data_IF_139947209026
#
_entry.id   IF_139947209026
#
_cell.length_a   1.000
_cell.length_b   1.000
_cell.length_c   1.000
_cell.angle_alpha   90.00
_cell.angle_beta   90.00
_cell.angle_gamma   90.00
#
_symmetry.space_group_name_H-M   'P 1'
#
loop_
_entity.id
_entity.type
_entity.pdbx_description
1 polymer ?
#
# COMPACT_ATOMS: atom_id res chain seq x y z
N UNK A 1 -21.92 -2.63 4.35
CA UNK A 1 -21.42 -1.44 2.85
C UNK A 1 -21.03 -2.63 2.22
N UNK A 2 -22.00 -3.49 1.54
CA UNK A 2 -21.10 -4.64 0.20
C UNK A 2 -21.64 -3.94 -0.75
N UNK A 3 -22.02 -2.86 -1.06
CA UNK A 3 -23.18 -2.83 -2.24
C UNK A 3 -22.73 -2.29 -3.48
N UNK A 4 -21.83 -1.25 -3.09
CA UNK A 4 -21.13 -0.38 -4.20
C UNK A 4 -20.18 -1.66 -5.25
N UNK A 5 -19.28 -2.39 -5.09
CA UNK A 5 -18.81 -3.63 -5.74
C UNK A 5 -19.88 -4.21 -6.99
N UNK A 6 -20.93 -4.41 -6.60
CA UNK A 6 -21.97 -4.94 -7.22
C UNK A 6 -22.30 -4.77 -8.40
N UNK A 7 -22.09 -3.40 -8.50
CA UNK A 7 -22.54 -2.32 -10.03
C UNK A 7 -21.50 -2.10 -10.90
N UNK A 8 -20.51 -2.88 -10.70
CA UNK A 8 -19.39 -3.14 -11.43
C UNK A 8 -19.45 -4.13 -12.22
N UNK A 9 -19.65 -4.27 -13.35
CA UNK A 9 -19.81 -5.29 -14.51
C UNK A 9 -18.54 -5.60 -14.94
N UNK A 10 -17.59 -6.08 -14.28
CA UNK A 10 -16.10 -6.11 -14.79
C UNK A 10 -15.95 -7.45 -15.64
N UNK A 11 -16.86 -7.89 -16.19
CA UNK A 11 -17.17 -8.22 -17.61
C UNK A 11 -16.78 -7.67 -18.79
N UNK A 12 -17.53 -6.50 -18.39
CA UNK A 12 -17.33 -5.56 -19.89
C UNK A 12 -16.24 -4.25 -19.99
N UNK A 13 -15.41 -4.75 -19.01
CA UNK A 13 -14.52 -3.57 -18.92
C UNK A 13 -13.45 -3.58 -20.13
N UNK A 14 -12.68 -4.83 -20.76
CA UNK A 14 -12.32 -5.18 -21.73
C UNK A 14 -12.74 -4.17 -22.57
N UNK A 15 -14.18 -4.46 -23.33
CA UNK A 15 -14.78 -3.54 -24.37
C UNK A 15 -15.12 -2.25 -23.81
N UNK A 16 -15.03 -1.68 -22.47
CA UNK A 16 -15.30 -0.29 -22.39
C UNK A 16 -13.98 0.62 -22.54
N UNK A 17 -12.84 -0.01 -22.02
CA UNK A 17 -11.62 0.42 -22.61
C UNK A 17 -11.14 0.32 -24.04
N UNK A 18 -11.54 -0.44 -24.76
CA UNK A 18 -11.06 -0.60 -26.13
C UNK A 18 -11.64 0.48 -26.73
N UNK A 19 -13.24 1.03 -26.20
CA UNK A 19 -13.85 2.14 -26.93
C UNK A 19 -13.71 3.51 -26.43
N UNK A 20 -12.97 4.07 -25.36
CA UNK A 20 -12.71 5.20 -24.49
C UNK A 20 -11.83 5.43 -25.27
N UNK A 21 -11.56 6.82 -26.15
CA UNK A 21 -10.77 7.22 -26.69
C UNK A 21 -9.13 7.76 -26.08
N UNK A 22 -7.85 8.00 -26.42
CA UNK A 22 -6.99 7.81 -25.95
C UNK A 22 -6.77 8.63 -25.02
N UNK A 23 -7.19 9.65 -24.53
CA UNK A 23 -6.82 10.82 -23.60
C UNK A 23 -7.19 10.06 -22.23
N UNK A 24 -8.13 9.02 -22.13
CA UNK A 24 -9.19 8.42 -21.07
C UNK A 24 -8.59 7.30 -20.69
N UNK A 25 -7.80 6.82 -21.05
CA UNK A 25 -7.58 5.00 -21.53
C UNK A 25 -7.29 4.82 -20.68
N UNK A 26 -5.99 5.76 -19.80
CA UNK A 26 -5.07 5.19 -19.33
C UNK A 26 -5.24 5.40 -17.85
N UNK A 27 -5.81 6.17 -17.49
CA UNK A 27 -7.61 6.77 -16.18
C UNK A 27 -7.88 5.31 -15.98
N UNK A 28 -9.07 5.24 -17.25
CA UNK A 28 -9.60 4.05 -17.08
C UNK A 28 -8.90 2.35 -16.42
N UNK A 29 -7.88 2.26 -17.31
CA UNK A 29 -7.01 1.18 -17.26
C UNK A 29 -6.50 0.93 -15.85
N UNK A 30 -5.69 2.30 -14.84
CA UNK A 30 -5.64 2.29 -13.71
C UNK A 30 -7.05 2.38 -12.85
N UNK A 31 -8.11 2.98 -12.86
CA UNK A 31 -9.31 2.42 -12.14
C UNK A 31 -9.36 1.04 -12.18
N UNK A 32 -9.46 0.27 -13.19
CA UNK A 32 -9.49 -0.94 -13.27
C UNK A 32 -8.47 -1.73 -12.40
N UNK A 33 -7.29 -1.93 -12.56
CA UNK A 33 -6.43 -2.44 -12.09
C UNK A 33 -6.47 -2.18 -10.39
N UNK A 34 -6.87 -1.06 -10.19
CA UNK A 34 -7.06 -0.59 -8.63
C UNK A 34 -8.58 -1.19 -8.01
N UNK A 35 -9.44 -1.42 -9.04
CA UNK A 35 -10.55 -2.33 -8.34
C UNK A 35 -10.50 -3.68 -8.58
N UNK A 36 -9.47 -4.10 -9.49
CA UNK A 36 -9.22 -6.01 -9.45
C UNK A 36 -8.87 -6.32 -8.33
N UNK A 37 -8.46 -6.02 -7.32
CA UNK A 37 -7.56 -6.90 -6.10
C UNK A 37 -8.98 -7.27 -5.31
N UNK A 38 -9.85 -6.49 -4.95
CA UNK A 38 -10.79 -6.69 -4.37
C UNK A 38 -12.09 -8.09 -4.85
N UNK A 39 -12.33 -8.04 -6.19
CA UNK A 39 -12.65 -9.22 -6.84
C UNK A 39 -12.28 -10.31 -7.48
N UNK A 40 -11.03 -9.89 -7.67
CA UNK A 40 -10.30 -11.07 -8.44
C UNK A 40 -8.73 -11.36 -8.25
N UNK A 41 -8.44 -12.47 -8.71
CA UNK A 41 -6.57 -12.64 -8.40
C UNK A 41 -5.47 -11.25 -8.80
N UNK A 42 -5.14 -10.75 -7.86
CA UNK A 42 -4.33 -9.35 -7.88
C UNK A 42 -3.29 -9.47 -8.85
N UNK A 43 -2.44 -10.67 -9.81
CA UNK A 43 -2.07 -10.97 -10.72
C UNK A 43 -2.74 -10.38 -11.93
N UNK A 44 -4.08 -10.36 -12.40
CA UNK A 44 -4.94 -9.89 -13.21
C UNK A 44 -4.80 -8.37 -12.75
N UNK A 45 -4.01 -7.78 -12.10
CA UNK A 45 -4.25 -6.05 -11.95
C UNK A 45 -2.67 -5.69 -12.93
N UNK A 46 -1.84 -6.45 -13.04
CA UNK A 46 -0.42 -6.52 -13.83
C UNK A 46 -0.56 -5.80 -14.94
N UNK A 47 -1.54 -6.47 -15.89
CA UNK A 47 -1.86 -5.57 -17.17
C UNK A 47 -2.53 -4.36 -18.13
N UNK A 48 -3.64 -4.16 -16.49
CA UNK A 48 -3.82 -3.10 -17.19
C UNK A 48 -3.57 -1.80 -16.22
N UNK A 49 -2.43 -2.05 -15.07
CA UNK A 49 -1.74 -0.95 -14.50
C UNK A 49 -0.20 -1.20 -15.29
N UNK A 50 0.01 -1.98 -15.94
CA UNK A 50 1.13 -1.28 -16.98
C UNK A 50 0.76 -1.07 -18.13
N UNK A 51 -0.46 -1.19 -18.42
CA UNK A 51 -0.81 -0.39 -19.92
C UNK A 51 -1.83 0.90 -19.37
N UNK A 52 -2.01 1.48 -18.31
CA UNK A 52 -1.99 2.82 -17.33
C UNK A 52 -0.82 3.74 -17.32
N UNK A 53 0.72 2.78 -16.95
CA UNK A 53 1.55 3.62 -16.97
C UNK A 53 2.16 4.00 -18.50
N UNK A 54 2.16 3.01 -19.22
CA UNK A 54 2.70 3.19 -20.65
C UNK A 54 1.86 4.39 -21.22
N UNK A 55 0.71 4.20 -21.17
CA UNK A 55 -0.11 5.49 -21.78
C UNK A 55 -0.10 6.78 -21.19
N UNK A 56 0.51 6.47 -19.94
CA UNK A 56 0.41 8.62 -19.14
C UNK A 56 1.53 8.70 -19.75
N UNK A 57 3.03 8.01 -19.92
CA UNK A 57 4.20 8.06 -20.45
C UNK A 57 3.88 8.72 -22.14
N UNK A 58 3.06 8.04 -22.76
CA UNK A 58 2.87 8.09 -24.09
C UNK A 58 2.39 8.91 -24.73
N UNK A 59 1.19 9.61 -23.53
CA UNK A 59 0.79 11.04 -23.68
C UNK A 59 1.10 12.16 -22.89
N UNK A 60 2.41 11.91 -22.79
CA UNK A 60 3.06 13.49 -21.82
C UNK A 60 2.40 13.91 -20.63
N UNK A 61 2.17 13.13 -20.04
CA UNK A 61 1.26 13.11 -18.70
C UNK A 61 2.07 12.43 -16.96
N UNK A 62 3.17 13.27 -16.54
CA UNK A 62 4.09 12.90 -15.57
C UNK A 62 3.42 12.57 -14.10
N UNK A 63 2.14 13.51 -13.93
CA UNK A 63 1.36 13.99 -12.82
C UNK A 63 0.68 11.94 -12.47
N UNK A 64 -0.03 11.84 -13.91
CA UNK A 64 -0.61 10.65 -14.00
C UNK A 64 0.70 9.25 -14.29
N UNK A 65 1.94 9.43 -14.44
CA UNK A 65 2.72 8.37 -15.25
C UNK A 65 3.16 7.99 -13.65
N UNK A 66 3.41 9.46 -12.67
CA UNK A 66 4.02 8.90 -11.06
C UNK A 66 3.02 8.18 -10.59
N UNK A 67 1.80 8.26 -10.27
CA UNK A 67 0.26 7.26 -9.91
C UNK A 67 0.60 6.32 -10.72
N UNK A 68 0.35 5.98 -11.82
CA UNK A 68 0.08 4.45 -12.80
C UNK A 68 1.80 3.68 -12.37
N UNK A 69 2.92 4.38 -12.37
CA UNK A 69 4.05 3.85 -11.75
C UNK A 69 4.09 3.42 -10.78
N UNK A 70 3.71 3.94 -9.51
CA UNK A 70 3.71 3.89 -8.39
C UNK A 70 2.63 2.53 -8.59
N UNK A 71 1.23 2.59 -8.44
CA UNK A 71 0.04 1.58 -8.56
C UNK A 71 1.15 0.32 -8.85
N UNK A 72 1.79 0.29 -10.19
CA UNK A 72 1.86 -0.89 -10.31
C UNK A 72 3.31 -1.90 -9.37
N UNK A 73 3.89 -0.82 -9.28
CA UNK A 73 5.21 -0.90 -8.00
C UNK A 73 4.34 -1.98 -6.74
N UNK A 74 3.25 -1.22 -6.69
CA UNK A 74 2.94 -1.62 -5.39
C UNK A 74 2.36 -3.21 -5.52
N UNK A 75 1.64 -2.86 -7.01
CA UNK A 75 1.05 -4.49 -7.11
C UNK A 75 2.26 -5.29 -7.48
N UNK A 76 3.51 -4.90 -8.10
CA UNK A 76 4.21 -6.45 -8.00
C UNK A 76 4.93 -6.54 -6.68
N UNK A 77 4.96 -5.66 -6.44
CA UNK A 77 5.57 -5.76 -4.44
C UNK A 77 4.37 -7.23 -3.90
N UNK A 78 3.07 -7.04 -4.07
CA UNK A 78 2.20 -7.29 -3.60
C UNK A 78 2.01 -8.78 -3.94
N UNK A 79 2.03 -9.06 -5.15
CA UNK A 79 2.30 -10.48 -6.02
C UNK A 79 3.31 -11.04 -6.09
N UNK A 80 4.75 -10.66 -4.73
CA UNK A 80 5.60 -11.34 -4.74
C UNK A 80 6.91 -11.23 -5.80
N UNK A 81 6.60 -10.47 -6.97
CA UNK A 81 7.29 -10.69 -8.00
C UNK A 81 9.06 -10.32 -7.28
N UNK A 82 10.15 -10.74 -8.23
CA UNK A 82 11.16 -10.89 -7.59
C UNK A 82 11.73 -8.90 -7.07
N UNK A 83 12.55 -8.82 -6.11
CA UNK A 83 12.41 -7.54 -5.92
C UNK A 83 13.07 -6.85 -6.29
N UNK A 84 14.33 -7.42 -7.51
CA UNK A 84 14.91 -6.68 -8.71
C UNK A 84 14.76 -6.39 -9.61
N UNK A 85 13.50 -6.70 -9.95
CA UNK A 85 12.24 -6.70 -10.93
C UNK A 85 11.39 -5.33 -10.69
N UNK A 86 10.66 -5.67 -9.26
CA UNK A 86 9.97 -4.37 -8.56
C UNK A 86 10.99 -3.25 -8.60
N UNK A 87 12.03 -3.67 -7.97
CA UNK A 87 12.95 -1.99 -7.98
C UNK A 87 13.19 -1.46 -10.02
N UNK A 88 13.76 -2.05 -10.75
CA UNK A 88 13.38 -2.07 -12.37
C UNK A 88 12.54 -1.53 -12.54
N UNK A 89 11.00 -1.99 -12.31
CA UNK A 89 10.32 -1.22 -12.81
C UNK A 89 10.04 0.11 -12.21
N UNK A 90 10.32 0.23 -10.42
CA UNK A 90 9.85 1.77 -10.23
C UNK A 90 11.03 2.60 -10.74
N UNK A 91 11.95 1.84 -11.02
CA UNK A 91 13.40 2.96 -11.84
C UNK A 91 13.15 3.83 -12.83
N UNK A 92 12.39 2.80 -13.47
CA UNK A 92 11.66 3.37 -14.82
C UNK A 92 10.93 4.39 -14.74
N UNK A 93 9.66 4.10 -13.81
CA UNK A 93 9.27 4.85 -13.53
C UNK A 93 9.69 6.27 -13.23
N UNK A 94 10.70 6.73 -11.88
CA UNK A 94 11.30 7.37 -11.27
C UNK A 94 12.32 8.43 -12.36
N UNK A 95 12.76 7.63 -13.65
CA UNK A 95 13.57 7.94 -14.94
C UNK A 95 12.69 9.19 -15.48
N UNK A 96 11.38 8.65 -15.79
CA UNK A 96 10.21 9.57 -16.88
C UNK A 96 9.69 10.60 -16.06
N UNK A 97 9.84 10.49 -14.83
CA UNK A 97 9.52 11.49 -14.25
C UNK A 97 10.21 12.60 -13.74
N UNK A 98 11.41 12.25 -12.92
CA UNK A 98 12.77 13.07 -13.12
C UNK A 98 12.58 14.16 -13.93
N UNK A 99 12.34 14.40 -15.45
CA UNK A 99 12.38 15.07 -15.95
C UNK A 99 11.38 15.96 -16.40
N UNK A 100 10.83 15.73 -14.97
CA UNK A 100 9.45 16.75 -14.94
C UNK A 100 9.74 18.07 -13.82
N UNK A 101 10.52 17.10 -12.77
CA UNK A 101 10.86 17.85 -11.22
C UNK A 101 10.05 17.97 -10.25
N UNK A 102 8.77 17.46 -10.48
CA UNK A 102 7.79 17.36 -9.56
C UNK A 102 7.16 17.11 -8.94
N UNK A 103 7.26 15.56 -9.27
CA UNK A 103 6.74 13.71 -9.07
C UNK A 103 7.18 13.14 -8.37
N UNK A 104 8.50 12.97 -7.85
CA UNK A 104 9.97 12.42 -7.42
C UNK A 104 9.39 11.68 -6.34
N UNK A 105 8.55 12.40 -5.51
CA UNK A 105 8.28 11.82 -3.65
C UNK A 105 6.87 10.67 -4.10
N UNK A 106 6.63 10.76 -5.32
CA UNK A 106 5.40 10.10 -5.48
C UNK A 106 5.64 8.22 -5.67
N UNK A 107 6.79 7.77 -6.25
CA UNK A 107 7.56 6.88 -6.36
C UNK A 107 8.67 6.57 -5.36
N UNK A 108 9.39 7.58 -4.61
CA UNK A 108 10.20 7.19 -3.56
C UNK A 108 10.06 6.04 -2.15
N UNK A 109 9.24 6.53 -1.72
CA UNK A 109 8.43 5.29 -0.92
C UNK A 109 8.25 4.04 -0.54
N UNK A 110 7.53 3.49 -1.99
CA UNK A 110 7.45 2.46 -2.41
C UNK A 110 9.00 2.08 -2.78
N UNK A 111 9.65 2.93 -3.59
CA UNK A 111 10.88 2.03 -4.16
C UNK A 111 12.17 2.24 -3.29
N UNK A 112 11.92 2.61 -1.99
CA UNK A 112 13.00 2.66 -0.89
C UNK A 112 12.63 2.00 0.09
N UNK A 113 10.98 1.00 0.20
CA UNK A 113 10.96 -0.38 0.94
C UNK A 113 11.81 -1.15 -0.02
N UNK A 114 11.69 -1.35 -1.16
CA UNK A 114 12.44 -2.14 -2.01
C UNK A 114 13.92 -2.64 -1.96
N UNK A 115 14.29 -0.97 -1.92
CA UNK A 115 16.01 -1.05 -1.70
C UNK A 115 15.84 -1.41 -0.06
N UNK A 116 15.44 -0.98 0.61
CA UNK A 116 15.78 -1.75 2.02
C UNK A 116 15.95 -3.11 2.27
N UNK A 117 14.56 -3.80 1.30
CA UNK A 117 14.67 -5.36 1.69
C UNK A 117 15.70 -6.01 0.47
N UNK A 118 16.11 -5.18 -0.24
CA UNK A 118 17.37 -5.45 -0.60
C UNK A 118 18.65 -5.13 -0.44
N UNK A 119 19.04 -4.57 1.12
CA UNK A 119 20.10 -4.18 1.68
C UNK A 119 20.60 -2.55 1.01
N UNK A 120 20.00 -2.01 0.42
CA UNK A 120 20.67 -1.14 -0.18
C UNK A 120 20.17 0.73 0.20
N UNK A 121 19.58 0.79 1.55
CA UNK A 121 19.53 1.86 2.73
C UNK A 121 21.00 2.12 3.35
N UNK A 122 20.64 2.50 3.84
CA UNK A 122 21.92 3.46 5.17
C UNK A 122 22.19 2.01 5.88
N UNK A 123 20.85 1.68 6.39
CA UNK A 123 20.62 0.62 7.37
C UNK A 123 19.39 -0.33 7.36
N UNK A 124 19.15 -1.31 7.90
CA UNK A 124 17.73 -1.88 7.59
C UNK A 124 17.37 -1.49 8.38
N UNK A 125 15.71 -1.33 8.25
CA UNK A 125 14.58 -0.49 8.75
C UNK A 125 14.72 0.57 8.24
N UNK A 126 15.28 1.35 7.92
CA UNK A 126 15.25 2.95 7.30
C UNK A 126 15.63 2.91 5.67
N UNK A 127 14.39 4.36 5.30
CA UNK A 127 14.17 3.84 4.17
C UNK A 127 15.47 5.15 3.30
N UNK A 128 16.42 5.54 4.16
CA UNK A 128 17.20 6.01 3.53
C UNK A 128 18.17 5.67 2.03
N UNK A 129 18.43 6.15 1.40
CA UNK A 129 19.17 5.47 0.53
C UNK A 129 20.53 6.38 -0.55
N UNK A 130 20.26 7.49 0.28
CA UNK A 130 21.14 8.74 -0.65
C UNK A 130 20.48 9.37 -1.79
N UNK A 131 19.33 8.97 -2.07
CA UNK A 131 18.04 9.73 -2.93
C UNK A 131 16.65 10.30 -2.11
N UNK A 132 16.19 9.35 -1.01
CA UNK A 132 15.47 9.53 -0.41
C UNK A 132 15.60 9.92 1.30
N UNK A 133 15.17 10.48 1.94
CA UNK A 133 15.89 10.94 2.83
C UNK A 133 14.23 11.08 4.06
N UNK A 134 13.84 9.54 4.95
CA UNK A 134 12.45 10.29 5.56
C UNK A 134 12.57 11.20 6.28
N UNK A 135 13.54 11.94 6.95
CA UNK A 135 13.84 13.13 7.61
C UNK A 135 12.75 14.53 6.71
N UNK A 136 13.60 14.68 5.50
CA UNK A 136 13.18 15.65 4.30
C UNK A 136 11.97 15.69 3.90
N UNK A 137 11.72 14.04 4.00
CA UNK A 137 9.91 14.26 3.41
C UNK A 137 8.99 14.00 4.34
N UNK A 138 9.17 13.91 5.62
CA UNK A 138 8.46 14.08 6.58
C UNK A 138 7.96 15.87 6.96
N UNK A 139 9.58 16.30 6.68
CA UNK A 139 9.45 17.98 7.19
C UNK A 139 8.59 18.90 5.85
N UNK A 140 8.78 18.13 4.79
CA UNK A 140 7.80 18.84 3.54
C UNK A 140 6.25 18.08 3.63
N UNK A 141 6.50 17.07 3.91
CA UNK A 141 4.56 16.66 3.64
C UNK A 141 3.89 17.01 5.04
N UNK A 142 4.36 17.02 6.30
CA UNK A 142 3.10 17.04 7.95
C UNK A 142 2.93 18.59 7.81
N UNK A 143 1.40 18.27 7.81
CA UNK A 143 0.62 19.12 8.16
C UNK A 143 0.16 19.78 6.37
N UNK A 144 0.99 19.47 5.19
CA UNK A 144 0.46 20.03 3.60
C UNK A 144 -0.77 18.85 3.59
N UNK A 145 -2.23 19.20 3.28
CA UNK A 145 -3.14 18.70 2.97
C UNK A 145 -3.18 18.19 1.76
N UNK A 146 -2.69 19.05 0.51
CA UNK A 146 -2.29 18.51 -0.62
C UNK A 146 -1.60 17.35 -0.52
N UNK A 147 -0.53 16.73 0.44
CA UNK A 147 0.12 16.22 0.15
C UNK A 147 0.12 14.81 1.00
N UNK A 148 -0.90 15.10 1.73
CA UNK A 148 -2.05 14.21 2.63
C UNK A 148 -2.15 12.67 2.52
N UNK A 149 -2.31 12.22 1.20
CA UNK A 149 -2.74 10.84 0.77
C UNK A 149 -1.17 10.82 0.35
N UNK A 150 0.15 11.28 -0.26
CA UNK A 150 1.59 11.30 -0.31
C UNK A 150 1.76 10.55 0.94
N UNK A 151 1.96 11.37 2.36
CA UNK A 151 2.07 10.98 3.57
C UNK A 151 1.11 9.73 3.81
N UNK A 152 -0.01 9.30 4.04
CA UNK A 152 -0.43 8.16 3.74
C UNK A 152 0.19 6.89 3.11
N UNK A 153 0.86 7.26 2.13
CA UNK A 153 1.72 5.91 1.60
C UNK A 153 2.95 5.74 1.89
N UNK A 154 3.15 6.50 2.12
CA UNK A 154 4.81 6.63 3.28
C UNK A 154 5.04 6.41 4.51
N UNK A 155 3.55 6.65 5.25
CA UNK A 155 4.07 6.13 6.25
C UNK A 155 3.33 4.48 6.45
N UNK A 156 2.66 4.16 5.36
CA UNK A 156 2.31 2.71 5.14
C UNK A 156 4.13 1.64 4.81
N UNK A 157 4.42 2.46 3.83
CA UNK A 157 5.76 1.91 3.79
C UNK A 157 6.82 2.04 4.93
N UNK A 158 6.76 2.58 5.77
CA UNK A 158 7.27 2.89 6.85
C UNK A 158 6.53 2.04 8.01
N UNK A 159 5.97 1.93 8.43
CA UNK A 159 4.83 0.69 8.94
C UNK A 159 5.39 0.20 8.32
N UNK A 160 5.64 -1.06 7.42
CA UNK A 160 6.17 -2.24 6.61
C UNK A 160 8.06 -2.06 7.19
N UNK A 161 8.58 -1.59 6.82
CA UNK A 161 10.51 -1.09 7.33
C UNK A 161 10.33 -1.47 8.72
N UNK A 162 9.87 -0.65 9.59
CA UNK A 162 10.20 -1.07 10.63
C UNK A 162 9.25 -2.26 11.36
N UNK A 163 8.07 -3.11 10.80
CA UNK A 163 7.52 -4.11 11.22
C UNK A 163 8.72 -5.22 10.78
N UNK A 164 9.43 -5.19 9.45
CA UNK A 164 10.36 -6.12 9.06
C UNK A 164 11.59 -5.95 9.60
N UNK A 165 12.01 -4.83 10.48
CA UNK A 165 13.31 -5.25 11.44
C UNK A 165 13.09 -5.26 12.84
N UNK A 166 11.76 -5.91 13.13
CA UNK A 166 11.18 -5.85 14.47
C UNK A 166 11.47 -4.87 15.48
N UNK A 167 11.15 -3.31 14.73
CA UNK A 167 10.94 -2.36 15.41
C UNK A 167 9.73 -2.07 15.55
N UNK A 168 9.03 -2.94 16.65
CA UNK A 168 7.37 -2.92 16.70
C UNK A 168 6.79 -1.40 17.03
N UNK A 169 7.54 -1.04 18.50
CA UNK A 169 7.44 0.55 18.64
C UNK A 169 7.17 1.73 17.63
N UNK A 170 7.90 1.99 16.74
CA UNK A 170 8.13 2.89 15.42
C UNK A 170 7.12 1.95 14.77
N UNK A 171 7.22 0.83 14.19
CA UNK A 171 5.97 0.23 13.42
C UNK A 171 4.69 0.71 13.51
N UNK A 172 4.11 0.84 15.01
CA UNK A 172 2.86 0.75 15.94
C UNK A 172 3.10 2.24 15.86
N UNK A 173 4.05 3.08 15.84
CA UNK A 173 3.80 4.87 15.55
C UNK A 173 3.76 5.50 14.26
N UNK A 174 3.95 4.73 13.20
CA UNK A 174 3.68 4.99 11.66
C UNK A 174 2.24 4.59 11.36
N UNK A 175 2.01 3.64 11.63
CA UNK A 175 0.44 2.64 12.19
C UNK A 175 -0.40 3.78 12.67
N UNK A 176 -0.06 4.34 13.66
CA UNK A 176 -1.02 5.72 14.19
C UNK A 176 -1.52 7.23 12.96
N UNK A 177 0.17 7.15 12.59
CA UNK A 177 -0.12 8.14 11.32
C UNK A 177 -0.80 7.49 10.15
N UNK A 178 -1.13 6.14 10.39
CA UNK A 178 -2.28 6.47 8.63
C UNK A 178 -3.49 6.38 9.57
N UNK A 179 -3.79 5.52 10.71
CA UNK A 179 -4.94 5.59 10.91
C UNK A 179 -5.43 7.39 11.21
N UNK A 180 -5.11 8.08 11.94
CA UNK A 180 -5.01 9.67 11.79
C UNK A 180 -5.34 10.24 10.43
N UNK A 181 -5.25 9.47 9.35
CA UNK A 181 -5.12 10.07 8.08
C UNK A 181 -6.76 9.61 7.62
N UNK A 182 -6.97 8.26 7.46
CA UNK A 182 -8.23 7.52 7.58
C UNK A 182 -9.44 8.27 8.50
N UNK A 183 -8.94 8.86 9.31
CA UNK A 183 -10.04 9.44 10.03
C UNK A 183 -10.69 10.95 9.78
N UNK A 184 -9.05 11.52 9.37
CA UNK A 184 -9.84 12.87 8.65
C UNK A 184 -9.85 12.99 6.84
N UNK A 185 -9.61 12.06 6.54
CA UNK A 185 -9.72 11.86 4.94
C UNK A 185 -10.78 10.31 4.24
N UNK A 186 -11.58 10.26 4.88
CA UNK A 186 -12.40 8.43 4.26
C UNK A 186 -11.89 8.34 3.10
N UNK A 187 -12.40 9.57 2.29
CA UNK A 187 -13.28 9.30 0.93
C UNK A 187 -12.05 9.23 -0.13
N UNK A 188 -10.68 9.44 0.39
CA UNK A 188 -9.81 8.69 -0.36
C UNK A 188 -9.01 7.54 -0.39
N UNK A 189 -9.33 7.01 0.53
CA UNK A 189 -9.02 5.52 0.85
C UNK A 189 -9.42 4.20 -0.41
N UNK A 190 -10.44 4.99 -0.86
CA UNK A 190 -10.89 3.75 -1.68
C UNK A 190 -10.29 2.95 -2.86
N UNK A 191 -10.03 1.96 -2.53
CA UNK A 191 -9.56 0.33 -3.49
C UNK A 191 -8.02 0.80 -3.16
N UNK A 192 -7.14 1.40 -2.51
CA UNK A 192 -5.96 0.97 -2.72
C UNK A 192 -4.70 -0.05 -1.73
N UNK A 193 -4.05 -0.64 -2.73
CA UNK A 193 -3.97 -2.18 -1.53
C UNK A 193 -3.11 -1.39 -0.63
N UNK A 194 -2.09 0.06 -0.31
CA UNK A 194 -1.64 0.41 0.65
C UNK A 194 -2.79 0.82 2.29
N UNK A 195 -4.42 0.15 1.45
CA UNK A 195 -5.05 0.15 2.73
C UNK A 195 -4.85 -1.06 3.22
N UNK A 196 -5.11 -2.07 2.86
CA UNK A 196 -5.02 -3.78 2.98
C UNK A 196 -3.69 -3.89 4.09
N UNK A 197 -2.90 -3.31 3.38
CA UNK A 197 -0.86 -3.48 3.76
C UNK A 197 -1.17 -2.66 5.22
N UNK A 198 -1.73 -1.68 5.60
CA UNK A 198 -2.05 -0.78 6.61
C UNK A 198 -2.35 -2.27 7.46
N UNK A 199 -3.50 -2.57 7.31
CA UNK A 199 -4.50 -3.13 8.42
C UNK A 199 -3.56 -4.40 8.43
N UNK A 200 -3.27 -4.90 7.64
CA UNK A 200 -2.36 -6.33 8.14
C UNK A 200 -1.46 -6.20 8.40
N UNK A 201 -0.20 -5.21 8.53
CA UNK A 201 1.35 -4.60 9.28
C UNK A 201 1.11 -4.44 10.46
N UNK A 202 0.04 -3.17 10.79
CA UNK A 202 -0.18 -2.56 11.96
C UNK A 202 -1.16 -3.70 12.68
N UNK A 203 -1.56 -4.89 12.53
CA UNK A 203 -2.23 -5.69 13.11
C UNK A 203 -1.21 -6.26 13.94
N UNK A 204 -0.03 -7.18 12.76
CA UNK A 204 0.92 -8.16 13.39
C UNK A 204 1.93 -7.20 14.59
N UNK A 205 2.19 -5.92 13.82
CA UNK A 205 3.19 -4.86 14.85
C UNK A 205 2.68 -4.76 16.12
N UNK A 206 1.19 -4.35 16.13
CA UNK A 206 0.73 -4.01 17.61
C UNK A 206 0.24 -6.15 18.13
N UNK A 207 0.21 -7.06 17.32
CA UNK A 207 0.72 -8.37 18.35
C UNK A 207 1.77 -8.66 18.57
N UNK A 208 2.98 -8.40 17.69
CA UNK A 208 4.27 -8.70 18.36
C UNK A 208 4.41 -7.80 19.21
N UNK A 209 3.98 -6.58 19.53
CA UNK A 209 4.81 -5.73 20.43
C UNK A 209 4.01 -6.00 21.75
N UNK A 210 2.50 -6.49 21.52
CA UNK A 210 2.25 -6.64 22.60
C UNK A 210 2.46 -7.84 23.68
N UNK A 211 3.52 -8.78 23.13
CA UNK A 211 3.90 -10.10 23.58
C UNK A 211 4.80 -9.84 25.37
N UNK A 212 5.76 -8.79 25.23
CA UNK A 212 6.51 -8.28 26.39
C UNK A 212 5.69 -7.82 27.83
N UNK A 213 4.75 -6.76 26.92
CA UNK A 213 3.85 -6.36 27.98
C UNK A 213 2.54 -7.32 28.76
N UNK A 214 2.42 -6.40 30.12
CA UNK A 214 1.56 -7.01 31.36
C UNK A 214 0.40 -6.72 30.41
N UNK A 215 -1.11 -7.90 31.24
CA UNK A 215 -2.07 -7.58 30.73
C UNK A 215 -2.75 -6.34 30.64
N UNK A 216 -2.72 -5.33 30.63
CA UNK A 216 -3.31 -3.96 30.73
C UNK A 216 -2.80 -3.20 29.27
N UNK A 217 -1.99 -3.34 29.03
CA UNK A 217 -1.69 -2.49 27.58
C UNK A 217 -2.28 -2.89 26.24
N UNK A 218 -2.65 -4.76 26.69
CA UNK A 218 -3.35 -5.41 25.94
C UNK A 218 -4.82 -5.57 25.41
N UNK A 219 -5.21 -4.89 26.95
CA UNK A 219 -7.04 -4.75 26.70
C UNK A 219 -6.95 -3.15 25.26
N UNK A 220 -5.82 -2.46 25.32
CA UNK A 220 -6.19 -1.16 24.54
C UNK A 220 -5.88 -1.53 23.32
N UNK A 221 -5.32 -2.66 22.94
CA UNK A 221 -4.58 -2.61 21.72
C UNK A 221 -5.65 -3.74 20.72
N UNK A 222 -6.21 -4.94 22.01
CA UNK A 222 -7.22 -5.36 21.22
C UNK A 222 -8.73 -5.48 20.76
N UNK A 223 -8.90 -3.73 20.65
CA UNK A 223 -10.34 -3.31 20.26
C UNK A 223 -9.42 -2.57 18.57
N UNK A 224 -8.46 -2.39 18.54
CA UNK A 224 -7.86 -2.21 17.38
C UNK A 224 -7.42 -3.29 16.56
N UNK A 225 -7.13 -4.48 17.77
CA UNK A 225 -6.80 -5.71 16.23
C UNK A 225 -8.04 -6.37 15.77
N UNK A 226 -9.22 -6.31 16.30
CA UNK A 226 -10.17 -6.61 16.30
C UNK A 226 -10.65 -5.68 14.93
N UNK A 227 -10.78 -4.35 14.68
CA UNK A 227 -10.95 -3.59 13.37
C UNK A 227 -9.91 -3.82 12.52
N UNK A 228 -8.83 -4.43 12.40
CA UNK A 228 -7.87 -4.62 11.47
C UNK A 228 -8.41 -5.94 10.66
N UNK A 229 -8.78 -7.31 12.07
CA UNK A 229 -8.89 -8.51 11.36
C UNK A 229 -10.21 -8.32 10.82
N UNK A 230 -11.10 -7.65 11.48
CA UNK A 230 -12.67 -7.47 10.85
C UNK A 230 -12.48 -6.85 9.24
N UNK A 231 -11.64 -5.99 8.69
CA UNK A 231 -11.87 -5.63 7.90
C UNK A 231 -10.85 -6.56 6.64
N UNK A 232 -9.83 -7.43 7.20
CA UNK A 232 -9.18 -8.47 6.23
C UNK A 232 -10.30 -9.80 5.75
N UNK A 233 -10.65 -9.85 6.94
CA UNK A 233 -11.99 -11.21 6.78
C UNK A 233 -12.85 -10.77 6.19
N UNK A 234 -13.58 -9.53 5.54
CA UNK A 234 -14.17 -8.53 4.91
C UNK A 234 -13.91 -8.64 3.44
N UNK A 235 -12.75 -8.39 3.60
CA UNK A 235 -12.13 -8.75 1.86
C UNK A 235 -11.74 -9.88 1.42
N UNK A 236 -11.15 -10.86 2.71
CA UNK A 236 -11.21 -12.50 2.45
C UNK A 236 -12.42 -12.63 1.70
N UNK A 237 -13.56 -12.65 2.08
CA UNK A 237 -15.04 -12.84 2.25
C UNK A 237 -15.68 -12.53 0.32
N UNK A 238 -14.61 -11.35 0.01
CA UNK A 238 -14.91 -11.21 -1.85
C UNK A 238 -14.34 -11.83 -2.29
N UNK A 239 -13.07 -11.68 -2.19
CA UNK A 239 -11.68 -12.34 -2.76
C UNK A 239 -10.72 -13.12 -2.04
N UNK A 240 -11.05 -14.15 -1.48
CA UNK A 240 -10.44 -15.28 -0.56
C UNK A 240 -8.77 -15.43 -1.29
N UNK A 241 -8.53 -15.61 -2.72
CA UNK A 241 -7.59 -15.81 -3.57
C UNK A 241 -6.24 -14.46 -2.68
N UNK A 242 -6.77 -13.19 -2.35
CA UNK A 242 -5.63 -12.49 -2.35
C UNK A 242 -5.67 -12.05 -0.95
N UNK A 243 -6.52 -12.20 0.21
CA UNK A 243 -6.71 -11.96 1.51
C UNK A 243 -6.95 -12.74 2.76
N UNK A 244 -7.44 -13.97 1.93
CA UNK A 244 -7.71 -15.06 3.45
C UNK A 244 -6.15 -15.55 3.90
N UNK A 245 -5.02 -15.58 3.39
CA UNK A 245 -4.22 -16.32 3.75
C UNK A 245 -3.83 -14.76 5.05
N UNK A 246 -4.10 -13.36 4.54
CA UNK A 246 -3.53 -12.57 5.66
C UNK A 246 -4.59 -12.30 6.93
N UNK A 247 -5.57 -12.22 6.39
CA UNK A 247 -6.83 -12.71 7.17
C UNK A 247 -6.53 -13.50 8.71
N UNK A 248 -6.16 -15.01 7.82
CA UNK A 248 -6.05 -16.29 8.77
C UNK A 248 -4.69 -16.21 9.85
N UNK A 249 -3.50 -15.52 8.91
CA UNK A 249 -2.26 -15.21 9.97
C UNK A 249 -2.40 -14.21 11.05
N UNK A 250 -3.32 -12.85 10.79
CA UNK A 250 -3.83 -12.15 11.82
C UNK A 250 -4.67 -12.30 12.72
N UNK A 251 -5.27 -13.67 12.45
CA UNK A 251 -6.27 -14.18 12.94
C UNK A 251 -5.93 -15.24 14.04
N UNK A 252 -4.37 -15.74 13.64
CA UNK A 252 -3.64 -16.65 14.46
C UNK A 252 -2.84 -16.07 15.08
N UNK A 253 -2.09 -14.91 15.18
CA UNK A 253 -0.95 -13.79 15.81
C UNK A 253 -2.05 -13.32 17.00
N UNK A 254 -3.08 -13.03 16.98
CA UNK A 254 -4.16 -12.56 17.85
C UNK A 254 -4.48 -13.46 18.91
N UNK A 255 -4.69 -14.80 18.35
CA UNK A 255 -5.44 -16.14 19.21
C UNK A 255 -4.05 -16.18 19.59
N UNK A 256 -2.99 -16.09 19.85
CA UNK A 256 -1.50 -16.82 20.51
C UNK A 256 -1.15 -15.78 21.22
N UNK A 257 -1.60 -14.28 20.86
CA UNK A 257 -0.96 -12.94 21.64
C UNK A 257 -1.96 -12.98 23.03
N UNK A 258 -3.11 -13.86 22.63
CA UNK A 258 -4.31 -13.97 23.91
C UNK A 258 -3.71 -15.16 24.60
N UNK A 259 -3.67 -16.47 24.04
CA UNK A 259 -3.37 -17.21 25.36
C UNK A 259 -2.50 -17.40 25.71
N UNK A 260 -1.19 -16.95 25.08
CA UNK A 260 0.34 -16.75 25.92
C UNK A 260 -0.07 -16.09 27.46
N UNK A 261 -1.41 -15.56 27.67
CA UNK A 261 -1.81 -14.67 28.76
C UNK A 261 -2.63 -14.87 29.63
N UNK A 262 -3.09 -16.34 29.26
CA UNK A 262 -4.39 -16.79 29.91
C UNK A 262 -3.40 -17.87 30.79
#
# INVERSE_FOLDING_TARGET
MASTIDLIDLQRWPAIYSNVGNHFGGRTCFIFAVVIPWTRPLTEAIGPARRASQMAKEHGDPAFAAIASRGLNSIFLATGHPLDQVEREGEHGLEFVQRFGFFLDRLSAPLALVRMLRGRTTKFCCLDDGRFTERSFEERTTGHPALALLECYYWTRKLQARFFAGDYVSAIHAADKVETWYATSPSLSLFMLEEEEYHFYAALARAAWCEPMGPDPFAKHREAFGAHEQHLRAWAANCSQNFEDRAALVGAEIARATICRA
#
